data_IF_584427660734
#
_entry.id   IF_584427660734
#
_cell.length_a   1.000
_cell.length_b   1.000
_cell.length_c   1.000
_cell.angle_alpha   90.00
_cell.angle_beta   90.00
_cell.angle_gamma   90.00
#
_symmetry.space_group_name_H-M   'P 1'
#
loop_
_entity.id
_entity.type
_entity.pdbx_description
1 polymer ?
#
# COMPACT_ATOMS: atom_id res chain seq x y z
N UNK A 1 11.98 -13.30 15.26
CA UNK A 1 12.87 -12.11 15.59
C UNK A 1 12.56 -11.18 14.46
N UNK A 2 11.97 -9.81 14.96
CA UNK A 2 11.62 -9.00 14.07
C UNK A 2 12.47 -7.78 14.35
N UNK A 3 13.48 -7.54 13.44
CA UNK A 3 14.28 -6.06 13.17
C UNK A 3 13.54 -4.76 12.94
N UNK A 4 13.15 -4.86 14.42
CA UNK A 4 12.50 -3.45 14.66
C UNK A 4 13.62 -2.15 14.89
N UNK A 5 13.67 -1.67 14.11
CA UNK A 5 13.62 -0.06 14.12
C UNK A 5 13.46 0.23 15.47
N UNK A 6 13.46 1.17 16.19
CA UNK A 6 12.80 1.65 17.63
C UNK A 6 11.71 2.32 16.88
N UNK A 7 10.64 2.52 17.28
CA UNK A 7 9.56 3.46 16.68
C UNK A 7 10.11 4.72 16.20
N UNK A 8 10.67 5.77 17.08
CA UNK A 8 11.08 6.90 16.86
C UNK A 8 11.78 7.02 15.41
N UNK A 9 12.98 5.83 15.34
CA UNK A 9 13.33 5.83 13.90
C UNK A 9 12.76 5.82 12.52
N UNK A 10 11.58 4.93 12.97
CA UNK A 10 10.56 4.86 11.52
C UNK A 10 10.06 6.03 11.39
N UNK A 11 9.73 6.94 12.43
CA UNK A 11 8.97 8.16 12.79
C UNK A 11 9.66 9.40 11.80
N UNK A 12 10.84 9.43 12.44
CA UNK A 12 11.71 10.59 11.57
C UNK A 12 12.53 10.07 9.69
N UNK A 13 11.94 8.70 9.97
CA UNK A 13 11.61 8.31 8.45
C UNK A 13 10.97 8.44 7.37
N UNK A 14 9.51 8.46 8.08
CA UNK A 14 8.34 8.80 7.57
C UNK A 14 8.25 9.74 7.31
N UNK A 15 8.97 11.16 7.92
CA UNK A 15 8.72 12.41 7.85
C UNK A 15 8.39 12.91 5.95
N UNK A 16 7.32 13.23 5.44
CA UNK A 16 7.51 14.02 4.19
C UNK A 16 6.30 15.26 4.10
N UNK A 17 7.25 15.94 2.91
CA UNK A 17 6.37 17.75 2.66
C UNK A 17 4.99 17.39 1.77
N UNK A 18 4.68 18.41 2.52
CA UNK A 18 2.96 18.58 1.72
C UNK A 18 3.00 18.01 0.19
N UNK A 19 3.99 18.13 -0.70
CA UNK A 19 3.72 18.38 -1.76
C UNK A 19 3.97 16.68 -2.26
N UNK A 20 4.80 15.81 -1.32
CA UNK A 20 4.97 14.58 -1.06
C UNK A 20 3.72 13.63 -0.81
N UNK A 21 2.68 14.15 0.18
CA UNK A 21 1.68 13.38 0.89
C UNK A 21 0.61 13.59 -0.45
N UNK A 22 0.07 14.40 -1.69
CA UNK A 22 -0.39 14.53 -2.30
C UNK A 22 -0.08 13.29 -3.30
N UNK A 23 0.95 12.63 -3.38
CA UNK A 23 1.43 11.55 -4.71
C UNK A 23 0.97 10.35 -3.79
N UNK A 24 0.33 10.11 -2.47
CA UNK A 24 0.07 9.34 -1.70
C UNK A 24 -1.85 9.14 -2.26
N UNK A 25 -2.31 9.93 -2.48
CA UNK A 25 -3.72 9.89 -3.43
C UNK A 25 -3.60 8.47 -4.00
N UNK A 26 -3.23 8.87 -5.21
CA UNK A 26 -2.50 8.05 -6.12
C UNK A 26 -2.06 6.40 -6.05
N UNK A 27 -1.93 6.57 -4.86
CA UNK A 27 -1.05 5.03 -4.37
C UNK A 27 -2.25 4.30 -3.92
N UNK A 28 -3.21 4.93 -2.48
CA UNK A 28 -3.90 4.20 -1.80
C UNK A 28 -5.40 3.82 -3.39
N UNK A 29 -5.96 4.67 -4.00
CA UNK A 29 -6.75 4.51 -4.95
C UNK A 29 -6.33 3.34 -6.04
N UNK A 30 -5.03 2.83 -6.41
CA UNK A 30 -4.28 2.04 -7.30
C UNK A 30 -4.77 0.80 -6.29
N UNK A 31 -3.71 0.43 -4.78
CA UNK A 31 -4.54 -0.14 -3.87
C UNK A 31 -6.10 -0.80 -3.89
N UNK A 32 -6.83 0.22 -3.79
CA UNK A 32 -8.02 -0.05 -3.93
C UNK A 32 -8.90 -0.09 -5.16
N UNK A 33 -8.35 0.05 -6.15
CA UNK A 33 -8.82 -0.92 -7.35
C UNK A 33 -8.23 -1.93 -7.47
N UNK A 34 -6.87 -2.56 -7.12
CA UNK A 34 -6.58 -3.71 -7.07
C UNK A 34 -7.65 -4.77 -6.19
N UNK A 35 -7.62 -4.23 -4.83
CA UNK A 35 -8.71 -4.96 -3.94
C UNK A 35 -10.13 -5.39 -4.42
N UNK A 36 -10.67 -4.00 -4.92
CA UNK A 36 -12.39 -4.18 -5.72
C UNK A 36 -12.07 -5.41 -6.78
N UNK A 37 -11.05 -5.24 -7.73
CA UNK A 37 -10.87 -6.40 -8.63
C UNK A 37 -10.90 -7.44 -8.06
N UNK A 38 -10.13 -7.58 -7.17
CA UNK A 38 -9.64 -9.78 -6.50
C UNK A 38 -11.05 -9.69 -6.08
N UNK A 39 -12.16 -8.87 -5.32
CA UNK A 39 -13.09 -8.81 -4.69
C UNK A 39 -14.41 -9.68 -5.50
N UNK A 40 -14.33 -8.61 -6.56
CA UNK A 40 -15.15 -9.10 -7.80
C UNK A 40 -15.16 -10.01 -8.95
N UNK A 41 -14.18 -10.15 -9.39
CA UNK A 41 -13.36 -11.08 -10.22
C UNK A 41 -12.74 -11.97 -9.63
N UNK A 42 -12.01 -11.97 -8.76
CA UNK A 42 -10.86 -13.14 -8.08
C UNK A 42 -9.71 -12.87 -8.40
N UNK A 43 -9.07 -13.05 -8.28
CA UNK A 43 -7.25 -12.97 -8.48
C UNK A 43 -6.60 -12.61 -9.94
N UNK A 44 -6.97 -14.13 -10.79
CA UNK A 44 -6.67 -13.82 -11.95
C UNK A 44 -6.96 -12.49 -12.62
N UNK A 45 -8.18 -12.05 -12.26
CA UNK A 45 -8.57 -10.36 -12.98
C UNK A 45 -7.29 -9.38 -12.62
N UNK A 46 -6.35 -9.99 -12.27
CA UNK A 46 -4.72 -8.63 -11.72
C UNK A 46 -3.74 -8.96 -13.04
N UNK A 47 -4.17 -10.07 -13.48
CA UNK A 47 -2.85 -10.66 -14.66
C UNK A 47 -2.79 -9.19 -15.87
N UNK A 48 -3.97 -8.30 -16.41
CA UNK A 48 -3.98 -7.66 -17.40
C UNK A 48 -3.34 -6.51 -16.59
N UNK A 49 -3.66 -6.16 -15.35
CA UNK A 49 -2.94 -5.11 -14.60
C UNK A 49 -1.50 -5.38 -14.71
N UNK A 50 -0.99 -6.67 -14.06
CA UNK A 50 0.24 -6.78 -14.00
C UNK A 50 1.05 -6.61 -15.35
N UNK A 51 0.22 -6.77 -16.37
CA UNK A 51 1.50 -6.63 -17.78
C UNK A 51 1.07 -5.15 -18.47
N UNK A 52 0.28 -4.47 -17.84
CA UNK A 52 -0.14 -3.08 -17.90
C UNK A 52 0.39 -1.81 -17.55
N UNK A 53 1.37 -2.09 -15.90
CA UNK A 53 1.94 -0.91 -15.43
C UNK A 53 3.21 -0.55 -16.04
N UNK A 54 3.26 0.57 -15.85
CA UNK A 54 4.54 1.22 -16.44
C UNK A 54 5.90 0.69 -16.11
N UNK A 55 6.86 0.52 -16.51
CA UNK A 55 8.08 0.20 -16.25
C UNK A 55 8.89 0.99 -15.00
N UNK A 56 8.73 2.28 -14.86
CA UNK A 56 9.01 3.17 -13.84
C UNK A 56 8.53 2.66 -12.53
N UNK A 57 7.09 2.09 -12.40
CA UNK A 57 6.64 1.90 -11.39
C UNK A 57 6.77 0.14 -10.95
N UNK A 58 8.23 0.02 -10.54
CA UNK A 58 8.84 -1.18 -10.16
C UNK A 58 8.06 -1.77 -9.30
N UNK A 59 7.78 -1.07 -8.12
CA UNK A 59 7.73 -1.64 -6.65
C UNK A 59 5.73 -1.74 -6.38
N UNK A 60 4.68 -1.40 -7.51
CA UNK A 60 3.46 -1.25 -8.01
C UNK A 60 3.42 -2.47 -8.55
N UNK A 61 4.26 -3.03 -9.49
CA UNK A 61 4.72 -3.98 -9.92
C UNK A 61 4.81 -5.30 -9.51
N UNK A 62 5.88 -5.20 -8.76
CA UNK A 62 6.61 -6.21 -7.47
C UNK A 62 4.98 -6.50 -6.87
N UNK A 63 4.23 -5.77 -5.78
CA UNK A 63 3.22 -5.81 -5.63
C UNK A 63 2.14 -6.73 -6.04
N UNK A 64 1.47 -6.68 -6.99
CA UNK A 64 0.76 -7.26 -8.30
C UNK A 64 1.25 -8.67 -8.20
N UNK A 65 1.81 -8.44 -8.16
CA UNK A 65 3.47 -9.79 -9.01
C UNK A 65 3.29 -11.08 -7.61
N UNK A 66 3.60 -10.33 -6.15
CA UNK A 66 3.21 -11.27 -5.30
C UNK A 66 2.02 -11.32 -4.86
N UNK A 67 1.26 -10.54 -4.97
CA UNK A 67 -0.22 -11.36 -4.69
C UNK A 67 -0.78 -12.22 -6.01
N UNK A 68 -0.09 -12.40 -7.20
CA UNK A 68 -0.54 -13.29 -8.39
C UNK A 68 0.40 -14.82 -8.12
N UNK A 69 1.59 -14.35 -7.30
CA UNK A 69 2.22 -15.73 -7.53
C UNK A 69 2.55 -16.15 -5.82
N UNK A 70 2.33 -15.05 -4.73
CA UNK A 70 2.91 -15.82 -3.73
C UNK A 70 1.72 -17.17 -2.75
N UNK A 71 2.63 -18.30 -2.44
CA UNK A 71 1.91 -19.62 -1.93
C UNK A 71 1.37 -18.68 -0.74
N UNK A 72 1.74 -17.84 -0.14
CA UNK A 72 0.53 -17.55 1.62
C UNK A 72 1.54 -16.44 2.12
N UNK A 73 0.18 -15.96 2.72
CA UNK A 73 0.67 -14.70 3.60
C UNK A 73 1.64 -14.06 4.05
N UNK A 74 2.81 -15.04 4.38
CA UNK A 74 3.74 -14.98 5.39
C UNK A 74 4.69 -14.74 4.44
N UNK A 75 4.82 -15.49 3.34
CA UNK A 75 6.33 -15.73 2.05
C UNK A 75 5.66 -14.47 1.50
N UNK A 76 4.72 -13.59 1.41
CA UNK A 76 4.42 -12.60 0.08
C UNK A 76 4.79 -11.47 1.30
N UNK A 77 4.12 -11.31 2.40
CA UNK A 77 4.31 -9.81 3.51
C UNK A 77 6.47 -9.68 3.40
N UNK A 78 6.81 -11.37 3.85
CA UNK A 78 8.41 -11.10 3.96
C UNK A 78 9.17 -10.62 2.97
N UNK A 79 8.88 -11.09 1.62
CA UNK A 79 9.47 -10.44 0.86
C UNK A 79 9.67 -8.89 0.54
N UNK A 80 7.95 -8.34 0.55
CA UNK A 80 8.21 -6.89 0.47
C UNK A 80 8.65 -5.87 1.72
N UNK A 81 8.87 -6.79 2.97
CA UNK A 81 9.54 -6.34 4.51
C UNK A 81 11.02 -6.54 3.63
N UNK A 82 11.45 -7.48 3.47
CA UNK A 82 13.07 -7.41 2.61
C UNK A 82 13.58 -5.86 1.55
N UNK A 83 12.45 -6.33 0.66
CA UNK A 83 13.02 -4.84 0.13
C UNK A 83 12.74 -3.32 0.27
N UNK A 84 12.00 -3.31 1.55
CA UNK A 84 11.53 -2.19 2.30
C UNK A 84 12.68 -1.93 3.07
N UNK A 85 13.33 -2.89 3.93
CA UNK A 85 14.53 -2.85 4.74
C UNK A 85 15.43 -2.51 4.16
N UNK A 86 15.83 -3.58 3.28
CA UNK A 86 17.35 -3.49 2.25
C UNK A 86 17.49 -2.15 1.76
N UNK A 87 16.40 -0.97 1.26
CA UNK A 87 16.51 -0.35 0.34
C UNK A 87 16.93 1.17 0.85
N UNK A 88 16.63 1.15 2.37
CA UNK A 88 17.12 2.62 3.14
C UNK A 88 16.01 3.28 2.66
N UNK A 89 14.79 3.36 2.78
CA UNK A 89 14.17 4.51 2.16
C UNK A 89 14.01 5.33 2.94
N UNK A 90 13.33 6.61 2.92
CA UNK A 90 12.75 7.97 3.45
C UNK A 90 11.74 8.67 2.82
N UNK A 91 11.17 9.23 3.93
CA UNK A 91 10.04 10.27 3.57
C UNK A 91 9.06 9.35 2.29
N UNK A 92 8.46 10.15 1.17
CA UNK A 92 7.36 9.75 0.41
C UNK A 92 7.71 8.01 -0.17
N UNK A 93 8.95 8.02 -0.13
CA UNK A 93 9.40 6.47 -0.54
C UNK A 93 9.11 5.47 0.42
N UNK A 94 9.28 5.39 1.75
CA UNK A 94 9.23 4.49 3.01
C UNK A 94 7.88 4.46 2.57
N UNK A 95 6.75 5.68 2.95
CA UNK A 95 5.12 5.74 3.17
C UNK A 95 4.63 4.67 2.49
N UNK A 96 5.04 4.97 0.66
CA UNK A 96 4.02 4.44 -0.21
C UNK A 96 4.67 2.70 -0.14
N UNK A 97 5.32 2.50 0.24
CA UNK A 97 5.87 0.92 -0.08
C UNK A 97 5.47 0.48 1.45
N UNK A 98 5.12 1.23 2.58
CA UNK A 98 4.58 0.67 3.72
C UNK A 98 3.15 0.49 3.74
N UNK A 99 2.58 1.65 2.56
CA UNK A 99 1.07 1.22 2.20
C UNK A 99 0.81 -0.12 1.41
N UNK A 100 1.85 -0.71 0.06
CA UNK A 100 1.81 -1.28 0.02
C UNK A 100 1.89 -2.83 0.82
N UNK A 101 2.77 -2.88 1.88
CA UNK A 101 3.14 -3.58 2.68
C UNK A 101 1.83 -4.53 3.90
N UNK A 102 0.85 -3.30 3.83
CA UNK A 102 0.05 -2.88 4.83
C UNK A 102 -1.20 -3.52 3.83
N UNK A 103 -1.69 -3.05 2.68
CA UNK A 103 -2.03 -3.77 1.51
C UNK A 103 -2.25 -5.22 1.69
N UNK A 104 -0.88 -5.22 1.28
CA UNK A 104 -0.51 -6.91 0.89
C UNK A 104 -1.09 -7.63 2.08
N UNK A 105 -0.89 -7.52 3.11
CA UNK A 105 -1.65 -8.16 4.69
C UNK A 105 -3.11 -8.15 4.76
N UNK A 106 -3.74 -6.86 4.20
CA UNK A 106 -5.01 -6.81 4.49
C UNK A 106 -5.72 -7.76 3.44
N UNK A 107 -5.31 -7.55 1.61
CA UNK A 107 -5.98 -8.18 0.92
C UNK A 107 -6.19 -9.72 1.40
N UNK A 108 -4.77 -10.60 1.99
CA UNK A 108 -4.61 -11.88 1.84
C UNK A 108 -5.43 -12.15 3.37
N UNK A 109 -5.51 -11.13 4.30
CA UNK A 109 -6.33 -11.30 5.36
C UNK A 109 -7.81 -11.45 4.87
N UNK A 110 -8.07 -11.12 3.62
CA UNK A 110 -9.89 -11.14 3.26
C UNK A 110 -10.67 -9.66 3.91
N UNK A 111 -9.71 -8.57 4.41
CA UNK A 111 -10.60 -7.27 5.23
C UNK A 111 -11.46 -6.74 4.29
N UNK A 112 -12.45 -6.47 5.09
CA UNK A 112 -13.64 -5.07 4.51
C UNK A 112 -12.63 -3.96 3.32
N UNK A 113 -13.55 -3.37 2.67
CA UNK A 113 -12.79 -2.14 2.43
C UNK A 113 -12.81 -1.41 2.94
N UNK A 114 -13.52 -1.15 4.01
CA UNK A 114 -13.52 0.19 4.79
C UNK A 114 -12.61 -0.06 5.88
N UNK A 115 -12.11 -1.14 6.23
CA UNK A 115 -10.96 -1.64 7.09
C UNK A 115 -9.56 -1.27 6.34
N UNK A 116 -9.42 -1.90 4.83
CA UNK A 116 -8.19 -1.40 4.41
C UNK A 116 -7.95 -0.33 4.27
N UNK A 117 -9.33 0.51 4.09
CA UNK A 117 -9.09 2.07 3.88
C UNK A 117 -8.53 2.51 4.93
N UNK A 118 -8.70 2.07 6.06
CA UNK A 118 -8.55 2.99 7.83
C UNK A 118 -6.92 2.22 7.84
N UNK A 119 -6.72 1.12 7.37
CA UNK A 119 -5.16 0.85 7.94
C UNK A 119 -4.42 1.47 6.69
N UNK A 120 -4.85 1.64 5.21
CA UNK A 120 -3.93 2.21 4.82
C UNK A 120 -3.69 4.29 5.20
N UNK A 121 -5.21 4.90 5.70
CA UNK A 121 -4.89 5.94 6.02
C UNK A 121 -4.31 6.09 7.39
N UNK A 122 -4.33 4.97 8.51
CA UNK A 122 -3.22 5.02 9.26
C UNK A 122 -1.79 5.35 9.25
N UNK A 123 -1.25 4.65 8.20
CA UNK A 123 0.06 5.08 7.97
C UNK A 123 0.56 6.08 7.20
N UNK A 124 -0.61 7.34 6.77
CA UNK A 124 0.04 8.31 6.78
C UNK A 124 -0.51 8.93 7.24
N UNK A 125 -0.79 8.71 8.68
CA UNK A 125 -1.11 9.94 9.81
C UNK A 125 -2.61 10.84 9.81
N UNK A 126 -3.04 11.46 10.77
CA UNK A 126 -4.24 11.55 11.16
C UNK A 126 -4.82 12.77 10.76
N UNK A 127 -3.48 13.87 10.43
CA UNK A 127 -4.00 14.86 9.39
C UNK A 127 -3.90 14.58 8.06
N UNK A 128 -3.15 13.81 7.49
CA UNK A 128 -3.83 12.96 5.83
C UNK A 128 -5.18 12.47 5.65
N UNK A 129 -5.52 11.68 6.57
CA UNK A 129 -6.69 10.77 7.01
C UNK A 129 -7.61 12.08 6.95
N UNK A 130 -7.84 13.06 7.55
CA UNK A 130 -8.55 13.85 7.63
C UNK A 130 -8.51 14.97 6.31
N UNK A 131 -7.66 15.36 5.42
CA UNK A 131 -7.65 16.15 4.41
C UNK A 131 -8.06 14.96 3.15
N UNK A 132 -7.68 13.77 3.05
CA UNK A 132 -8.18 12.55 2.30
C UNK A 132 -9.78 12.18 2.20
N UNK A 133 -9.89 12.41 3.37
CA UNK A 133 -11.51 12.03 3.91
C UNK A 133 -12.47 13.89 3.04
N UNK A 134 -11.42 14.53 3.32
CA UNK A 134 -12.60 16.15 3.30
C UNK A 134 -12.53 15.96 1.64
N UNK A 135 -11.16 15.80 0.57
CA UNK A 135 -11.40 15.55 -0.24
C UNK A 135 -12.00 14.44 -1.52
N UNK A 136 -12.34 13.34 -0.68
CA UNK A 136 -12.98 12.10 -0.93
C UNK A 136 -14.37 12.05 -1.15
N UNK A 137 -14.87 12.56 0.13
CA UNK A 137 -16.07 13.14 0.50
C UNK A 137 -17.27 13.83 0.13
N UNK A 138 -16.93 14.46 -1.06
CA UNK A 138 -17.28 14.71 -2.37
C UNK A 138 -17.75 14.17 -3.42
N UNK A 139 -17.25 12.37 -3.54
CA UNK A 139 -17.72 11.54 -4.63
C UNK A 139 -17.98 10.57 -3.59
N UNK A 140 -19.42 10.25 -3.80
CA UNK A 140 -20.43 9.26 -4.00
C UNK A 140 -20.07 8.12 -2.88
N UNK A 141 -20.32 7.80 -2.14
CA UNK A 141 -20.63 6.83 -1.09
C UNK A 141 -20.34 5.40 -2.08
N UNK A 142 -19.21 4.28 -1.62
CA UNK A 142 -19.10 2.90 -2.50
C UNK A 142 -20.37 2.20 -1.75
#
# INVERSE_FOLDING_TARGET
MGFFYSADVLVERMRMTEKQSEKLDSTIEFILKIFNKIRHYGLHSLESDYKNIEPEFVFRRKFVQIILQSADIESGTKILEYYILTGNYQGYDLVYRLLYLEALSAIFQYESPIAIEEKLLSVCGEKFREEYRKRNQTGESL
#
